data_IF_948397665127
#
_entry.id   IF_948397665127
#
_cell.length_a   1.000
_cell.length_b   1.000
_cell.length_c   1.000
_cell.angle_alpha   90.00
_cell.angle_beta   90.00
_cell.angle_gamma   90.00
#
_symmetry.space_group_name_H-M   'P 1'
#
loop_
_entity.id
_entity.type
_entity.pdbx_description
1 polymer ?
#
# COMPACT_ATOMS: atom_id res chain seq x y z
N UNK A 1 0.70 -6.31 11.05
CA UNK A 1 1.70 -6.51 10.34
C UNK A 1 2.59 -5.66 9.94
N UNK A 2 3.65 -6.22 9.44
CA UNK A 2 4.55 -4.96 8.61
C UNK A 2 4.99 -5.52 7.11
N UNK A 3 4.79 -4.89 6.04
CA UNK A 3 5.21 -4.96 4.70
C UNK A 3 6.07 -4.69 3.61
N UNK A 4 6.72 -4.36 2.90
CA UNK A 4 7.20 -3.25 1.92
C UNK A 4 6.12 -2.82 1.25
N UNK A 5 6.40 -1.25 1.02
CA UNK A 5 5.51 -0.59 0.02
C UNK A 5 6.68 0.53 -0.45
N UNK A 6 6.01 1.09 -1.99
CA UNK A 6 6.47 1.87 -2.67
C UNK A 6 7.04 3.18 -1.65
N UNK A 7 8.43 3.55 -1.83
CA UNK A 7 8.26 4.87 -1.27
C UNK A 7 8.43 6.38 -2.39
N UNK A 8 8.27 5.75 -3.61
CA UNK A 8 8.00 6.84 -4.35
C UNK A 8 7.37 6.30 -6.16
N UNK A 9 6.70 7.52 -6.77
CA UNK A 9 6.22 6.81 -7.99
C UNK A 9 7.56 6.29 -9.07
N UNK A 10 7.54 5.38 -9.93
CA UNK A 10 8.41 4.82 -10.70
C UNK A 10 8.09 5.01 -11.95
N UNK A 11 8.84 5.48 -12.96
CA UNK A 11 8.25 5.00 -14.74
C UNK A 11 9.57 4.66 -15.40
N UNK A 12 9.55 3.26 -16.28
CA UNK A 12 10.26 2.71 -17.33
C UNK A 12 9.18 2.26 -17.95
N UNK A 13 10.18 3.29 -19.61
CA UNK A 13 9.35 2.71 -20.71
C UNK A 13 10.82 1.92 -21.84
N UNK A 14 9.36 1.25 -22.99
CA UNK A 14 10.58 0.51 -23.76
C UNK A 14 9.74 0.27 -25.10
N UNK A 15 10.61 -0.28 -26.30
CA UNK A 15 10.00 -0.13 -27.39
C UNK A 15 9.97 -1.54 -27.80
N UNK A 16 9.34 -2.06 -28.39
CA UNK A 16 9.37 -3.61 -29.05
C UNK A 16 8.44 -3.75 -29.92
N UNK A 17 9.03 -4.05 -30.84
CA UNK A 17 8.41 -4.21 -32.10
C UNK A 17 8.07 -2.42 -33.12
N UNK A 18 8.71 -1.72 -33.07
CA UNK A 18 7.82 -0.25 -32.88
C UNK A 18 6.61 0.16 -31.91
N UNK A 19 6.29 -0.69 -30.64
CA UNK A 19 4.99 -0.47 -29.75
C UNK A 19 6.20 0.03 -28.85
N UNK A 20 5.67 1.14 -28.36
CA UNK A 20 6.36 1.76 -26.76
C UNK A 20 5.11 1.42 -25.99
N UNK A 21 5.86 0.80 -25.05
CA UNK A 21 4.85 0.79 -23.49
C UNK A 21 5.55 1.51 -22.27
N UNK A 22 5.02 1.98 -21.70
CA UNK A 22 5.22 2.93 -20.78
C UNK A 22 4.59 2.38 -19.62
N UNK A 23 5.32 1.49 -18.23
CA UNK A 23 5.03 1.21 -17.02
C UNK A 23 5.05 2.71 -16.32
N UNK A 24 3.99 2.60 -15.15
CA UNK A 24 4.07 3.52 -14.15
C UNK A 24 3.36 2.94 -13.09
N UNK A 25 4.48 2.82 -11.84
CA UNK A 25 4.33 2.19 -10.65
C UNK A 25 3.99 3.33 -9.45
N UNK A 26 3.21 3.51 -8.99
CA UNK A 26 2.80 4.52 -7.95
C UNK A 26 2.23 4.09 -7.01
N UNK A 27 2.64 3.91 -5.39
CA UNK A 27 2.06 3.96 -4.40
C UNK A 27 0.32 4.51 -3.91
N UNK A 28 -0.14 3.32 -3.77
CA UNK A 28 -1.72 4.05 -3.49
C UNK A 28 -2.63 2.93 -2.07
N UNK A 29 -3.13 4.09 -1.27
CA UNK A 29 -4.16 3.58 -0.64
C UNK A 29 -5.28 2.73 -0.44
N UNK A 30 -5.51 1.52 -0.83
CA UNK A 30 -6.60 1.25 -0.99
C UNK A 30 -7.23 1.38 -2.68
N UNK A 31 -8.46 0.29 -2.75
CA UNK A 31 -8.60 0.32 -4.28
C UNK A 31 -9.16 1.90 -5.07
N UNK A 32 -9.61 2.60 -4.48
CA UNK A 32 -10.15 3.84 -4.77
C UNK A 32 -8.66 4.87 -5.30
N UNK A 33 -7.95 5.16 -4.80
CA UNK A 33 -6.43 5.70 -5.45
C UNK A 33 -6.34 4.61 -6.34
N UNK A 34 -5.93 3.70 -6.37
CA UNK A 34 -5.62 2.54 -7.95
C UNK A 34 -6.27 3.24 -8.40
N UNK A 35 -7.40 3.22 -8.98
CA UNK A 35 -8.95 3.77 -9.71
C UNK A 35 -8.52 5.10 -10.53
N UNK A 36 -8.00 6.08 -9.19
CA UNK A 36 -8.21 7.71 -9.83
C UNK A 36 -6.39 7.26 -10.17
N UNK A 37 -5.79 6.76 -9.85
CA UNK A 37 -4.18 6.67 -10.49
C UNK A 37 -4.93 6.21 -11.90
N UNK A 38 -5.09 5.18 -12.13
CA UNK A 38 -5.43 4.41 -13.58
C UNK A 38 -6.21 5.77 -14.31
N UNK A 39 -7.32 6.31 -13.96
CA UNK A 39 -7.87 7.15 -14.80
C UNK A 39 -6.98 8.61 -15.28
N UNK A 40 -5.92 8.84 -14.30
CA UNK A 40 -4.87 10.24 -14.29
C UNK A 40 -4.03 9.39 -15.54
N UNK A 41 -3.73 8.55 -15.66
CA UNK A 41 -2.93 8.09 -16.44
C UNK A 41 -3.27 7.74 -18.30
N UNK A 42 -4.69 7.59 -18.02
CA UNK A 42 -5.31 7.56 -19.02
C UNK A 42 -5.83 8.98 -19.72
N UNK A 43 -5.94 9.96 -18.95
CA UNK A 43 -6.26 11.12 -19.37
C UNK A 43 -4.68 12.00 -19.76
N UNK A 44 -4.20 11.35 -19.21
CA UNK A 44 -2.26 12.26 -19.83
C UNK A 44 -1.89 11.23 -20.90
N UNK A 45 -2.51 10.08 -21.25
CA UNK A 45 -1.94 9.46 -22.67
C UNK A 45 -3.59 9.25 -23.67
N UNK A 46 -4.23 10.36 -24.05
CA UNK A 46 -5.71 10.10 -24.77
C UNK A 46 -5.30 9.00 -26.45
N UNK A 47 -4.38 9.40 -26.72
CA UNK A 47 -3.80 9.00 -28.17
C UNK A 47 -3.50 7.25 -27.83
N UNK A 48 -3.39 6.76 -26.85
CA UNK A 48 -2.65 5.28 -26.42
C UNK A 48 -3.90 4.80 -26.74
N UNK A 49 -4.01 3.40 -27.07
CA UNK A 49 -5.49 2.85 -27.65
C UNK A 49 -5.81 1.70 -25.93
N UNK A 50 -4.71 1.44 -25.27
CA UNK A 50 -4.63 0.08 -23.47
C UNK A 50 -3.67 0.78 -22.78
N UNK A 51 -4.50 0.93 -21.38
CA UNK A 51 -4.10 1.54 -20.15
C UNK A 51 -4.31 0.68 -19.76
N UNK A 52 -3.67 -0.94 -19.46
CA UNK A 52 -3.75 -1.89 -18.68
C UNK A 52 -3.04 -2.00 -17.72
N UNK A 53 -3.69 -2.54 -16.29
CA UNK A 53 -2.97 -1.87 -14.88
C UNK A 53 -3.92 -2.88 -14.43
N UNK A 54 -2.75 -3.50 -12.86
CA UNK A 54 -2.78 -4.33 -12.04
C UNK A 54 -2.21 -3.35 -10.78
N UNK A 55 -3.04 -4.23 -9.57
CA UNK A 55 -3.11 -3.47 -8.46
C UNK A 55 -3.23 -4.26 -6.97
N UNK A 56 -2.19 -4.41 -6.30
CA UNK A 56 -2.40 -4.77 -5.03
C UNK A 56 -2.15 -3.72 -3.96
N UNK A 57 -4.14 -3.36 -3.86
CA UNK A 57 -4.21 -1.84 -3.29
C UNK A 57 -4.30 -1.64 -1.50
N UNK A 58 -4.05 -3.07 -0.85
CA UNK A 58 -3.90 -3.42 0.43
C UNK A 58 -2.77 -3.75 0.75
N UNK A 59 -2.56 -5.07 1.95
CA UNK A 59 -1.68 -5.81 2.35
C UNK A 59 -1.01 -6.55 1.12
N UNK A 60 0.11 -7.02 1.25
CA UNK A 60 0.40 -8.46 0.46
C UNK A 60 -0.57 -9.45 0.31
N UNK A 61 -0.89 -9.71 1.52
CA UNK A 61 -1.78 -10.84 1.75
C UNK A 61 -2.98 -10.56 1.16
N UNK A 62 -3.85 -8.98 1.60
CA UNK A 62 -5.37 -8.75 1.40
C UNK A 62 -6.09 -9.32 -0.11
N UNK A 63 -6.39 -10.53 -0.33
CA UNK A 63 -6.55 -10.66 -1.64
C UNK A 63 -8.21 -10.27 -2.52
N UNK A 64 -8.56 -9.35 -1.55
CA UNK A 64 -9.59 -8.71 -1.66
C UNK A 64 -9.30 -7.45 -2.59
N UNK A 65 -8.35 -6.77 -2.19
CA UNK A 65 -7.54 -5.97 -2.45
C UNK A 65 -6.61 -5.95 -4.04
N UNK A 66 -6.52 -6.93 -4.70
CA UNK A 66 -6.41 -7.28 -5.67
C UNK A 66 -6.85 -6.71 -7.14
N UNK A 67 -6.26 -6.22 -8.22
CA UNK A 67 -7.56 -6.14 -9.35
C UNK A 67 -6.57 -5.83 -10.28
N UNK A 68 -6.71 -6.26 -11.89
CA UNK A 68 -6.49 -5.88 -12.51
C UNK A 68 -7.13 -5.93 -13.72
N UNK A 69 -7.06 -5.50 -15.11
CA UNK A 69 -7.38 -5.30 -16.21
C UNK A 69 -6.63 -5.46 -17.16
N UNK A 70 -7.22 -5.87 -18.62
CA UNK A 70 -6.49 -5.77 -20.14
C UNK A 70 -6.71 -4.71 -20.78
N UNK A 71 -7.68 -3.59 -20.67
CA UNK A 71 -8.55 -2.54 -21.50
C UNK A 71 -8.27 -2.69 -22.84
N UNK A 72 -8.96 -4.08 -23.16
CA UNK A 72 -9.29 -4.25 -24.57
C UNK A 72 -8.13 -4.92 -25.30
N UNK A 73 -7.39 -5.46 -24.72
CA UNK A 73 -6.25 -6.16 -25.17
C UNK A 73 -6.80 -7.72 -25.14
N UNK A 74 -5.89 -8.69 -25.48
CA UNK A 74 -6.16 -10.02 -25.61
C UNK A 74 -6.35 -10.39 -24.31
N UNK A 75 -7.46 -11.07 -23.60
CA UNK A 75 -8.08 -11.29 -22.20
C UNK A 75 -6.60 -12.46 -22.04
N UNK A 76 -6.56 -12.17 -20.37
CA UNK A 76 -5.06 -12.68 -19.50
C UNK A 76 -3.84 -12.22 -20.41
N UNK A 77 -3.45 -11.34 -21.20
CA UNK A 77 -2.47 -11.08 -21.54
C UNK A 77 -1.11 -9.55 -21.36
N UNK A 78 -2.19 -9.09 -20.40
CA UNK A 78 -1.60 -7.90 -19.64
C UNK A 78 -2.00 -7.67 -18.37
N UNK A 79 -3.27 -7.43 -17.68
CA UNK A 79 -3.31 -7.37 -16.86
C UNK A 79 -3.12 -8.25 -15.71
N UNK A 80 -3.10 -9.90 -15.57
CA UNK A 80 -2.79 -10.80 -14.71
C UNK A 80 -1.60 -10.99 -14.94
N UNK A 81 -0.69 -10.60 -15.92
CA UNK A 81 0.60 -10.81 -15.83
C UNK A 81 1.48 -9.70 -14.94
N UNK A 82 1.10 -8.66 -15.03
CA UNK A 82 1.25 -7.58 -14.12
C UNK A 82 1.23 -7.70 -12.70
N UNK A 83 0.20 -8.11 -12.53
CA UNK A 83 -0.55 -8.44 -11.17
C UNK A 83 0.55 -9.76 -10.25
N UNK A 84 0.83 -10.71 -11.28
CA UNK A 84 1.37 -11.47 -10.62
C UNK A 84 2.97 -11.50 -10.09
N UNK A 85 3.48 -10.12 -11.01
CA UNK A 85 4.82 -9.57 -10.71
C UNK A 85 4.50 -8.90 -9.46
N UNK A 86 3.86 -7.76 -9.48
CA UNK A 86 3.07 -7.35 -8.36
C UNK A 86 3.07 -8.44 -6.74
N UNK A 87 2.37 -9.53 -6.88
CA UNK A 87 2.13 -10.19 -5.93
C UNK A 87 3.63 -10.55 -5.86
N UNK A 88 4.15 -11.25 -6.49
CA UNK A 88 5.47 -11.49 -6.23
C UNK A 88 6.34 -10.68 -6.18
N UNK A 89 6.48 -9.55 -5.87
CA UNK A 89 7.55 -8.71 -5.06
C UNK A 89 7.20 -8.50 -3.79
N UNK A 90 6.19 -9.26 -2.87
CA UNK A 90 5.98 -8.93 -2.23
C UNK A 90 4.96 -7.04 -1.61
N UNK A 91 4.92 -6.58 -2.36
CA UNK A 91 4.97 -5.06 -2.36
C UNK A 91 3.17 -4.59 -2.12
N UNK A 92 3.09 -4.01 -0.92
CA UNK A 92 1.73 -3.77 -0.63
C UNK A 92 1.18 -1.99 -1.47
N UNK A 93 0.22 -2.15 -0.99
CA UNK A 93 -0.09 -0.35 -1.69
C UNK A 93 0.24 -0.02 -2.80
N UNK A 94 0.21 -0.74 -3.85
CA UNK A 94 0.88 -0.69 -5.27
C UNK A 94 -0.07 -0.69 -6.12
N UNK A 95 -0.04 0.46 -7.58
CA UNK A 95 -0.37 0.01 -8.83
C UNK A 95 0.54 0.53 -9.84
N UNK A 96 0.40 -0.35 -10.96
CA UNK A 96 0.57 -0.41 -11.92
C UNK A 96 -0.17 0.19 -13.27
N UNK A 97 0.41 0.35 -13.86
CA UNK A 97 -0.47 1.41 -15.17
C UNK A 97 -0.02 0.76 -16.24
N UNK A 98 0.40 0.15 -17.64
CA UNK A 98 1.08 0.20 -18.86
C UNK A 98 0.06 0.62 -19.72
N UNK A 99 0.79 1.59 -20.13
CA UNK A 99 0.34 2.15 -21.56
C UNK A 99 0.88 2.19 -22.76
N UNK A 100 0.45 1.60 -23.83
CA UNK A 100 0.47 1.01 -24.88
C UNK A 100 0.25 1.88 -26.14
N UNK A 101 1.31 2.17 -26.92
CA UNK A 101 1.12 2.89 -28.45
C UNK A 101 1.41 2.01 -29.13
N UNK A 102 0.45 1.84 -30.53
CA UNK A 102 1.07 0.71 -31.00
C UNK A 102 1.99 1.11 -32.40
N UNK A 103 2.50 -0.08 -32.74
CA UNK A 103 3.64 0.57 -33.83
C UNK A 103 3.66 -0.13 -35.05
N UNK A 104 2.47 -0.72 -35.22
CA UNK A 104 1.69 -1.37 -36.80
C UNK A 104 2.65 -2.84 -36.47
N UNK A 105 3.04 -3.31 -35.64
CA UNK A 105 3.32 -4.62 -36.02
C UNK A 105 2.70 -5.73 -34.74
N UNK A 106 1.88 -6.61 -35.02
CA UNK A 106 1.85 -7.39 -33.44
C UNK A 106 2.68 -8.03 -32.74
N UNK A 107 2.45 -8.28 -31.74
CA UNK A 107 3.09 -9.15 -30.61
C UNK A 107 2.76 -10.60 -30.99
N UNK A 108 1.68 -10.98 -30.86
CA UNK A 108 1.09 -12.23 -30.50
C UNK A 108 1.05 -11.99 -29.05
N UNK A 109 0.16 -13.19 -28.80
CA UNK A 109 -0.23 -13.52 -27.17
C UNK A 109 0.49 -13.24 -26.25
N UNK A 110 1.80 -14.27 -26.48
CA UNK A 110 3.32 -14.57 -25.80
C UNK A 110 3.79 -13.60 -25.99
N UNK A 111 4.04 -12.90 -26.67
CA UNK A 111 4.78 -11.32 -27.13
C UNK A 111 4.53 -10.25 -25.99
N UNK A 112 3.04 -9.94 -26.10
CA UNK A 112 2.14 -9.15 -25.15
C UNK A 112 2.56 -9.59 -23.44
N UNK A 113 1.78 -10.84 -23.44
CA UNK A 113 2.24 -11.00 -21.66
C UNK A 113 3.88 -11.01 -21.20
N UNK A 114 4.72 -11.11 -22.29
CA UNK A 114 6.23 -11.24 -22.00
C UNK A 114 6.68 -9.20 -21.97
N UNK A 115 5.85 -8.78 -22.85
CA UNK A 115 6.38 -6.89 -22.98
C UNK A 115 5.12 -6.25 -21.51
N UNK A 116 3.84 -6.52 -21.23
CA UNK A 116 3.45 -5.93 -20.12
C UNK A 116 4.18 -6.52 -18.62
N UNK A 117 4.83 -8.12 -18.64
CA UNK A 117 5.00 -8.53 -17.36
C UNK A 117 6.58 -7.94 -17.24
N UNK A 118 7.29 -7.31 -18.44
CA UNK A 118 8.72 -7.35 -18.34
C UNK A 118 9.01 -5.75 -17.69
N UNK A 119 7.51 -5.06 -18.14
CA UNK A 119 7.68 -3.64 -17.86
C UNK A 119 7.38 -3.01 -16.97
N UNK A 120 6.63 -4.04 -16.12
CA UNK A 120 6.43 -4.07 -14.28
C UNK A 120 7.69 -4.79 -13.97
N UNK A 121 8.34 -5.38 -14.14
CA UNK A 121 9.66 -6.08 -13.84
C UNK A 121 10.73 -5.44 -13.50
N UNK A 122 10.80 -4.49 -14.79
CA UNK A 122 11.83 -3.27 -14.69
C UNK A 122 11.71 -2.16 -13.83
N UNK A 123 10.48 -1.97 -13.66
CA UNK A 123 9.78 -0.67 -12.78
C UNK A 123 10.33 -1.02 -11.52
N UNK A 124 9.96 -2.12 -11.06
CA UNK A 124 10.02 -2.72 -9.83
C UNK A 124 11.71 -3.07 -9.49
N UNK A 125 12.50 -2.98 -10.42
CA UNK A 125 13.90 -2.81 -10.08
C UNK A 125 14.23 -1.83 -9.92
N UNK A 126 14.11 -0.62 -10.36
CA UNK A 126 14.02 0.71 -10.02
C UNK A 126 13.49 1.08 -8.60
N UNK A 127 12.38 0.93 -8.30
CA UNK A 127 11.84 1.41 -6.86
C UNK A 127 12.56 0.90 -6.17
N UNK A 128 12.47 2.36 -5.18
CA UNK A 128 12.82 1.64 -3.46
C UNK A 128 11.68 1.75 -2.77
N UNK A 129 11.84 0.88 -1.70
CA UNK A 129 10.81 0.75 -0.63
C UNK A 129 11.32 1.01 0.80
N UNK A 130 10.09 1.32 1.28
CA UNK A 130 10.29 1.24 2.78
C UNK A 130 9.00 0.39 3.40
N UNK A 131 9.47 -0.01 4.95
CA UNK A 131 8.11 -0.70 5.21
C UNK A 131 7.14 0.07 6.27
N UNK A 132 5.96 -0.63 5.91
CA UNK A 132 4.84 -0.21 6.57
C UNK A 132 4.47 -0.81 7.47
N UNK A 133 3.99 -0.64 8.57
CA UNK A 133 3.50 -1.26 9.83
C UNK A 133 2.18 -0.91 10.20
N UNK A 134 1.27 -1.83 9.63
CA UNK A 134 0.15 -1.01 10.60
C UNK A 134 -0.29 -1.48 11.79
N UNK A 135 -1.52 -0.60 12.41
CA UNK A 135 -0.65 0.02 13.82
C UNK A 135 -2.59 0.11 14.07
N UNK A 136 -3.48 -0.55 15.01
CA UNK A 136 -4.31 -0.40 15.36
C UNK A 136 -4.60 1.09 16.52
N UNK A 137 -5.51 1.17 15.76
CA UNK A 137 -5.97 2.27 17.46
C UNK A 137 -6.60 2.36 18.68
N UNK A 138 -6.34 2.31 18.89
CA UNK A 138 -6.78 2.32 20.65
C UNK A 138 -7.06 3.75 21.66
N UNK A 139 -8.12 3.41 22.56
CA UNK A 139 -8.20 4.42 23.58
C UNK A 139 -7.45 4.26 24.46
N UNK A 140 -6.68 5.14 25.57
CA UNK A 140 -6.52 5.16 27.08
C UNK A 140 -6.77 6.19 27.74
N UNK A 141 -7.29 6.28 28.57
CA UNK A 141 -7.97 7.25 28.96
C UNK A 141 -7.23 7.36 30.66
N UNK A 142 -6.13 8.31 31.22
CA UNK A 142 -5.70 8.63 32.66
C UNK A 142 -5.72 10.04 33.07
N UNK A 143 -5.62 9.85 34.60
CA UNK A 143 -5.44 10.86 35.06
C UNK A 143 -4.09 11.80 34.60
N UNK A 144 -4.08 13.09 34.82
CA UNK A 144 -2.21 14.06 34.65
C UNK A 144 -1.33 13.21 35.39
N UNK A 145 -1.31 12.91 36.91
CA UNK A 145 -0.38 12.56 37.85
C UNK A 145 0.21 11.24 37.11
N UNK A 146 -0.76 10.71 36.12
CA UNK A 146 -0.13 9.36 35.51
C UNK A 146 0.90 9.67 33.73
N UNK A 147 0.10 10.18 33.46
CA UNK A 147 0.75 10.98 32.11
C UNK A 147 2.22 11.07 31.81
N UNK A 148 3.19 11.84 33.19
CA UNK A 148 4.53 11.43 32.72
C UNK A 148 4.97 9.61 32.60
N UNK A 149 4.58 8.92 32.88
CA UNK A 149 5.22 7.53 33.04
C UNK A 149 4.60 7.15 31.66
N UNK A 150 2.93 7.00 31.29
CA UNK A 150 2.81 6.48 30.26
C UNK A 150 3.04 7.20 28.86
N UNK A 151 3.48 8.40 28.95
CA UNK A 151 4.10 9.40 27.82
C UNK A 151 5.61 8.12 27.18
N UNK A 152 6.29 8.07 28.43
CA UNK A 152 7.40 7.60 28.27
C UNK A 152 7.29 6.02 27.89
N UNK A 153 6.53 5.39 28.21
CA UNK A 153 5.90 4.08 28.28
C UNK A 153 5.49 3.63 26.62
N UNK A 154 4.43 5.03 26.14
CA UNK A 154 4.06 4.67 24.89
C UNK A 154 5.45 5.03 23.96
N UNK A 155 6.30 5.62 23.98
CA UNK A 155 7.69 5.47 23.35
C UNK A 155 8.41 4.52 23.17
N UNK A 156 8.60 3.66 24.36
CA UNK A 156 9.04 2.53 24.37
C UNK A 156 8.62 1.43 23.27
N UNK A 157 6.94 1.39 23.10
CA UNK A 157 6.72 0.92 22.44
C UNK A 157 6.27 1.11 21.22
N UNK A 158 6.84 2.09 20.56
CA UNK A 158 6.65 2.90 19.27
C UNK A 158 4.89 2.87 19.12
N UNK A 159 4.53 3.32 20.36
CA UNK A 159 2.72 3.93 20.06
C UNK A 159 2.87 4.79 19.50
N UNK A 160 2.13 5.43 18.59
CA UNK A 160 1.71 6.56 17.89
C UNK A 160 0.53 7.42 18.15
N UNK A 161 0.94 8.55 19.20
CA UNK A 161 0.00 9.25 19.35
C UNK A 161 -1.12 10.33 19.04
N UNK A 162 -1.94 9.57 18.13
CA UNK A 162 -3.03 9.92 17.37
C UNK A 162 -3.58 11.34 17.66
N UNK A 163 -4.16 11.39 18.89
CA UNK A 163 -4.90 12.51 19.29
C UNK A 163 -4.71 12.48 20.66
N UNK A 164 -4.80 13.68 21.62
CA UNK A 164 -4.75 13.92 23.02
C UNK A 164 -5.49 15.22 23.28
N UNK A 165 -6.35 14.58 23.99
CA UNK A 165 -7.55 15.43 24.80
C UNK A 165 -7.44 15.82 26.05
N UNK A 166 -7.31 17.17 27.21
CA UNK A 166 -6.91 17.77 28.19
C UNK A 166 -8.35 18.01 28.80
N UNK A 167 -9.24 17.47 29.16
CA UNK A 167 -10.31 17.32 30.01
C UNK A 167 -10.08 17.40 31.68
N UNK A 168 -11.28 16.54 32.26
CA UNK A 168 -11.22 16.37 33.98
C UNK A 168 -10.33 15.00 33.71
N UNK A 169 -10.04 14.13 32.99
CA UNK A 169 -9.14 13.24 32.49
C UNK A 169 -8.17 13.59 31.14
N UNK A 170 -7.24 13.32 31.11
CA UNK A 170 -6.59 13.15 29.46
C UNK A 170 -7.02 11.74 28.95
N UNK A 171 -7.36 12.30 27.52
CA UNK A 171 -7.92 11.09 26.40
C UNK A 171 -6.81 11.17 25.65
N UNK A 172 -6.29 10.03 25.15
CA UNK A 172 -5.41 9.46 24.92
C UNK A 172 -5.79 8.17 23.30
N UNK A 173 -5.79 8.70 21.93
CA UNK A 173 -6.27 7.97 21.56
C UNK A 173 -4.27 7.26 20.57
N UNK A 174 -4.01 6.32 20.37
CA UNK A 174 -2.86 6.50 20.52
C UNK A 174 -2.73 4.81 18.84
N UNK A 175 -2.07 4.74 18.18
CA UNK A 175 -1.75 3.80 17.22
C UNK A 175 -0.84 2.82 17.83
N UNK A 176 -1.01 1.54 17.96
CA UNK A 176 0.32 0.73 18.12
C UNK A 176 0.48 -0.67 17.21
N UNK A 177 1.66 -1.03 16.64
CA UNK A 177 1.47 -2.69 16.46
C UNK A 177 0.71 -3.79 17.20
N UNK A 178 -0.24 -4.54 16.82
CA UNK A 178 -0.88 -5.59 17.11
C UNK A 178 0.15 -6.42 18.00
N UNK A 179 1.65 -6.83 17.82
CA UNK A 179 2.27 -7.55 18.17
C UNK A 179 2.46 -6.78 19.83
N UNK A 180 2.55 -5.84 19.83
CA UNK A 180 3.01 -5.02 20.70
C UNK A 180 2.21 -4.82 22.11
N UNK A 181 0.87 -4.36 21.34
CA UNK A 181 -0.58 -4.23 22.22
C UNK A 181 -0.78 -4.85 23.02
N UNK A 182 -0.32 -6.19 23.60
CA UNK A 182 -0.61 -6.87 24.69
C UNK A 182 0.23 -7.02 25.71
N UNK A 183 1.62 -6.61 25.43
CA UNK A 183 2.28 -6.50 26.51
C UNK A 183 2.67 -5.15 26.77
N UNK A 184 1.77 -4.12 25.77
CA UNK A 184 1.49 -2.67 26.43
C UNK A 184 0.68 -2.60 27.08
N UNK A 185 -0.26 -3.32 26.96
CA UNK A 185 -1.55 -3.36 27.68
C UNK A 185 -1.30 -4.06 29.10
N UNK A 186 -0.46 -4.86 29.30
CA UNK A 186 0.26 -5.85 30.68
C UNK A 186 0.86 -4.51 31.26
N UNK A 187 1.69 -3.62 30.52
CA UNK A 187 3.01 -2.84 31.20
C UNK A 187 1.86 -1.94 32.14
N UNK A 188 0.95 -1.25 31.18
CA UNK A 188 -0.02 -0.23 31.81
C UNK A 188 -0.89 -1.14 32.92
N UNK A 189 -1.39 -2.14 32.87
CA UNK A 189 -2.44 -2.32 33.98
C UNK A 189 -1.13 -2.36 35.29
N UNK A 190 -0.20 -3.64 35.63
CA UNK A 190 0.78 -3.60 36.55
C UNK A 190 1.19 -2.52 37.05
N UNK A 191 1.44 -1.45 36.21
CA UNK A 191 2.04 0.16 36.92
C UNK A 191 0.54 0.46 37.06
N UNK A 192 -0.41 0.99 36.87
CA UNK A 192 -1.51 1.43 37.24
C UNK A 192 -2.28 0.84 38.12
N UNK A 193 -1.75 -0.55 38.51
CA UNK A 193 -2.57 -1.72 39.86
C UNK A 193 -3.84 -1.96 39.51
N UNK A 194 -3.82 -1.72 38.13
CA UNK A 194 -5.58 -2.34 37.04
C UNK A 194 -6.44 -1.00 36.82
N UNK A 195 -6.10 0.14 37.23
CA UNK A 195 -6.39 1.05 37.27
C UNK A 195 -6.60 1.65 35.60
N UNK A 196 -5.95 1.41 34.80
CA UNK A 196 -6.13 2.22 33.38
C UNK A 196 -5.97 0.65 32.48
N UNK A 197 -6.72 0.76 31.17
CA UNK A 197 -6.52 -0.23 30.85
C UNK A 197 -6.97 0.53 29.17
N UNK A 198 -6.18 -0.10 28.41
CA UNK A 198 -6.14 -0.04 26.20
C UNK A 198 -7.13 -0.36 26.18
N UNK A 199 -7.98 0.04 25.68
CA UNK A 199 -9.39 0.12 25.10
C UNK A 199 -8.90 -0.32 23.09
N UNK A 200 -9.38 -1.32 22.84
CA UNK A 200 -9.37 -1.41 20.98
C UNK A 200 -10.36 -0.19 20.51
N UNK A 201 -10.22 0.26 19.58
CA UNK A 201 -10.99 1.06 18.82
C UNK A 201 -11.01 0.41 17.26
N UNK A 202 -12.73 -0.03 17.32
CA UNK A 202 -13.12 -0.67 16.42
C UNK A 202 -12.85 0.59 15.16
N UNK A 203 -13.11 0.29 14.29
CA UNK A 203 -12.80 1.07 12.69
C UNK A 203 -14.04 1.36 12.32
#
# INVERSE_FOLDING_TARGET
MQYPVLKSAVTFSEEIKKSRFITYLQPVSGMEEAKQFWQQIRQQHPDARHHCWATVAGTPTDSQQYGFSDDGEPSGTAGKPMLNLLLGSGLGEVCAVVVRYYGGILLGTGGLVKAYGNGVQQALKLAETTIKIERKSYLLICEYAQWAWLEALLKQYDAQISSQQFTDQVRLQLAIAEQQAEQLAWHINERSAGQLTLQLLED
#
